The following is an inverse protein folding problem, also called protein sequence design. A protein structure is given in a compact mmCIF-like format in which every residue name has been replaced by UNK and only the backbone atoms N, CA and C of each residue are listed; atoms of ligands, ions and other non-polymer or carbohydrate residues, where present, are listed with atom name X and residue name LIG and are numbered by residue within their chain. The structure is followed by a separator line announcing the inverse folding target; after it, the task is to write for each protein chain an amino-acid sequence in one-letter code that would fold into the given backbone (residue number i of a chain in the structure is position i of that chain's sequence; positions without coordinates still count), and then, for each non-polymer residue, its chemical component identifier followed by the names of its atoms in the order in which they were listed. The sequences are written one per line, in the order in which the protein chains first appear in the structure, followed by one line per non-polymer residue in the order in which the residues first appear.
data_IF_047877122619
#
_entry.id   IF_047877122619
#
_cell.length_a   1.000
_cell.length_b   1.000
_cell.length_c   1.000
_cell.angle_alpha   90.00
_cell.angle_beta   90.00
_cell.angle_gamma   90.00
#
_symmetry.space_group_name_H-M   'P 1'
#
loop_
_entity.id
_entity.type
_entity.pdbx_description
1 polymer ?
#
# COMPACT_ATOMS: atom_id res chain seq x y z
N UNK A 1 -8.60 15.97 -7.61
CA UNK A 1 -7.37 14.64 -8.21
C UNK A 1 -8.66 13.77 -8.76
N UNK A 2 -8.38 12.78 -9.53
CA UNK A 2 -8.34 11.45 -10.23
C UNK A 2 -8.43 10.28 -9.08
N UNK A 3 -6.98 10.42 -8.26
CA UNK A 3 -6.96 8.99 -7.46
C UNK A 3 -8.13 8.17 -7.05
N UNK A 4 -8.26 7.39 -7.20
CA UNK A 4 -9.41 6.59 -6.22
C UNK A 4 -9.16 6.28 -4.57
N UNK A 5 -8.15 6.85 -3.89
CA UNK A 5 -7.70 6.87 -3.03
C UNK A 5 -8.35 8.00 -2.26
N UNK A 6 -7.97 9.42 -2.86
CA UNK A 6 -7.68 10.74 -2.39
C UNK A 6 -9.31 11.33 -2.70
N UNK A 7 -9.75 10.76 -3.41
CA UNK A 7 -11.21 10.41 -3.88
C UNK A 7 -12.23 10.21 -2.45
N UNK A 8 -12.03 8.48 -1.87
CA UNK A 8 -12.22 8.33 -1.29
C UNK A 8 -12.24 8.91 0.29
N UNK A 9 -10.68 9.37 0.49
CA UNK A 9 -10.72 10.16 1.31
C UNK A 9 -10.85 10.99 2.02
N UNK A 10 -11.34 11.58 0.38
CA UNK A 10 -12.15 13.11 0.71
C UNK A 10 -13.55 12.89 1.36
N UNK A 11 -13.93 12.23 0.11
CA UNK A 11 -15.45 11.78 0.24
C UNK A 11 -16.51 10.48 0.61
N UNK A 12 -15.28 9.96 1.10
CA UNK A 12 -15.96 8.09 1.47
C UNK A 12 -16.48 7.35 0.05
N UNK A 13 -16.80 8.17 -0.97
CA UNK A 13 -16.70 7.17 -2.28
C UNK A 13 -15.87 6.20 -2.75
N UNK A 14 -16.84 4.87 -2.99
CA UNK A 14 -16.04 3.77 -3.03
C UNK A 14 -16.64 2.95 -4.43
N UNK A 15 -15.80 3.05 -5.17
CA UNK A 15 -16.16 2.30 -6.58
C UNK A 15 -15.14 0.84 -6.61
N UNK A 16 -15.60 0.09 -7.16
CA UNK A 16 -15.04 -1.47 -7.81
C UNK A 16 -13.46 -1.24 -8.65
N UNK A 17 -12.96 -1.99 -8.79
CA UNK A 17 -11.48 -1.76 -9.29
C UNK A 17 -11.51 -1.28 -10.98
N UNK A 18 -12.69 -2.24 -12.09
CA UNK A 18 -12.76 -1.48 -13.48
C UNK A 18 -12.88 -0.04 -13.26
N UNK A 19 -14.14 0.57 -12.76
CA UNK A 19 -14.45 2.01 -12.14
C UNK A 19 -13.12 2.91 -11.99
N UNK A 20 -12.41 2.32 -11.18
CA UNK A 20 -10.91 3.10 -10.76
C UNK A 20 -10.00 3.17 -11.93
N UNK A 21 -9.85 2.80 -12.62
CA UNK A 21 -9.16 2.82 -13.66
C UNK A 21 -9.19 3.78 -14.74
N UNK A 22 -10.56 4.58 -14.94
CA UNK A 22 -10.60 5.68 -15.52
C UNK A 22 -10.84 6.70 -15.27
N UNK A 23 -10.73 7.83 -15.89
CA UNK A 23 -10.43 9.33 -15.82
C UNK A 23 -12.64 9.68 -15.59
N UNK A 24 -13.26 8.80 -14.91
CA UNK A 24 -14.93 8.22 -14.77
C UNK A 24 -15.13 9.35 -13.66
N UNK A 25 -14.12 9.74 -12.66
CA UNK A 25 -14.96 10.05 -11.69
C UNK A 25 -13.31 11.44 -10.93
N UNK A 26 -13.98 12.00 -10.54
CA UNK A 26 -12.92 13.28 -10.07
C UNK A 26 -13.22 13.90 -8.50
N UNK A 27 -12.58 14.65 -7.55
CA UNK A 27 -13.05 15.64 -7.14
C UNK A 27 -12.10 17.06 -6.63
N UNK A 28 -13.31 18.00 -7.08
CA UNK A 28 -12.32 19.56 -7.27
C UNK A 28 -13.02 19.27 -5.20
N UNK A 29 -11.60 20.41 -4.79
CA UNK A 29 -11.62 20.62 -3.25
C UNK A 29 -11.18 22.00 -3.40
N UNK A 30 -11.91 23.25 -3.68
CA UNK A 30 -11.49 24.49 -3.23
C UNK A 30 -10.97 24.19 -1.67
N UNK A 31 -9.97 25.50 -1.69
CA UNK A 31 -9.28 25.57 0.07
C UNK A 31 -10.28 26.28 0.62
N UNK A 32 -11.21 26.82 0.67
CA UNK A 32 -12.55 27.68 1.36
C UNK A 32 -13.39 27.15 0.98
N UNK A 33 -13.80 25.43 1.15
CA UNK A 33 -15.36 25.30 0.84
C UNK A 33 -14.93 23.90 0.94
N UNK A 34 -16.29 22.93 0.61
CA UNK A 34 -16.93 21.85 -0.06
C UNK A 34 -16.37 21.22 -0.94
N UNK A 35 -16.21 19.80 -1.19
CA UNK A 35 -15.62 19.33 -2.03
C UNK A 35 -17.20 18.77 -2.97
N UNK A 36 -16.53 18.99 -4.10
CA UNK A 36 -17.62 18.20 -5.80
C UNK A 36 -16.95 17.36 -6.33
N UNK A 37 -17.76 16.21 -6.22
CA UNK A 37 -17.58 14.92 -7.12
C UNK A 37 -18.16 14.78 -8.14
N UNK A 38 -17.36 14.16 -9.27
CA UNK A 38 -17.69 13.85 -10.58
C UNK A 38 -18.03 12.27 -10.65
N UNK A 39 -19.03 11.70 -11.07
CA UNK A 39 -18.72 10.37 -11.31
C UNK A 39 -19.56 10.13 -12.51
N UNK A 40 -18.81 8.56 -13.03
CA UNK A 40 -19.63 8.29 -14.19
C UNK A 40 -20.78 7.33 -13.85
N UNK A 41 -21.85 7.35 -12.91
CA UNK A 41 -22.97 6.59 -12.56
C UNK A 41 -23.57 7.66 -11.98
N UNK A 42 -25.09 7.72 -11.56
CA UNK A 42 -26.27 8.06 -11.64
C UNK A 42 -25.78 9.03 -10.07
N UNK A 43 -25.59 9.89 -9.72
CA UNK A 43 -25.84 10.79 -8.51
C UNK A 43 -26.76 9.92 -7.48
N UNK A 44 -28.12 10.15 -7.96
CA UNK A 44 -29.17 9.58 -7.09
C UNK A 44 -28.86 8.03 -6.05
N UNK A 45 -27.99 7.60 -6.90
CA UNK A 45 -27.96 6.04 -6.23
C UNK A 45 -26.67 6.34 -4.72
N UNK A 46 -26.08 7.45 -5.27
CA UNK A 46 -24.68 7.52 -4.20
C UNK A 46 -25.48 8.30 -2.67
N UNK A 47 -25.91 9.32 -2.85
CA UNK A 47 -26.48 10.19 -2.13
C UNK A 47 -27.16 9.54 -0.56
N UNK A 48 -28.02 8.40 -0.92
CA UNK A 48 -28.70 7.83 0.61
C UNK A 48 -26.82 7.27 1.41
N UNK A 49 -26.06 6.87 0.74
CA UNK A 49 -24.62 6.42 1.50
C UNK A 49 -23.64 7.51 1.95
N UNK A 50 -24.12 8.47 1.62
CA UNK A 50 -23.49 10.40 1.32
C UNK A 50 -24.33 10.77 1.24
N UNK A 51 -25.15 11.25 2.25
CA UNK A 51 -25.82 12.79 2.53
C UNK A 51 -25.27 14.10 2.52
N UNK A 52 -24.05 13.77 3.57
CA UNK A 52 -23.39 15.17 3.43
C UNK A 52 -22.63 15.68 2.05
N UNK A 53 -22.75 14.65 1.06
CA UNK A 53 -22.21 14.93 -0.27
C UNK A 53 -23.51 15.77 -0.97
N UNK A 54 -24.72 16.13 -0.68
CA UNK A 54 -25.96 16.33 -1.53
C UNK A 54 -25.54 17.51 -1.91
N UNK A 55 -26.31 17.83 -3.38
CA UNK A 55 -26.40 19.04 -3.51
C UNK A 55 -24.42 18.79 -5.18
N UNK A 56 -23.59 17.80 -4.21
CA UNK A 56 -22.02 18.14 -4.87
C UNK A 56 -21.28 17.10 -5.36
N UNK A 57 -22.91 16.23 -5.59
CA UNK A 57 -22.56 14.86 -6.62
C UNK A 57 -22.88 15.73 -8.22
N UNK A 58 -21.83 15.32 -9.09
CA UNK A 58 -21.98 15.56 -10.26
C UNK A 58 -21.91 14.45 -11.24
N UNK A 59 -22.81 14.64 -12.80
CA UNK A 59 -22.20 13.63 -13.55
C UNK A 59 -22.27 14.33 -14.97
N UNK A 60 -20.80 13.87 -15.43
CA UNK A 60 -20.19 14.69 -16.40
C UNK A 60 -20.14 13.98 -17.59
N UNK A 61 -19.45 13.86 -18.48
CA UNK A 61 -19.15 13.33 -19.51
C UNK A 61 -17.86 12.69 -19.63
N UNK A 62 -17.72 11.51 -19.49
CA UNK A 62 -16.15 11.05 -18.79
C UNK A 62 -15.95 9.85 -19.77
N UNK A 63 -14.71 9.26 -20.08
CA UNK A 63 -14.12 7.88 -20.31
C UNK A 63 -14.89 6.58 -20.09
N UNK A 64 -15.98 6.98 -18.51
CA UNK A 64 -16.27 5.28 -18.98
C UNK A 64 -17.14 4.55 -19.80
N UNK A 65 -16.48 3.32 -20.00
CA UNK A 65 -16.45 2.49 -21.41
C UNK A 65 -15.36 3.48 -22.52
N UNK A 66 -14.48 2.90 -23.07
CA UNK A 66 -13.98 3.00 -24.31
C UNK A 66 -15.09 3.25 -25.79
N UNK A 67 -16.08 3.78 -25.59
CA UNK A 67 -16.80 4.16 -26.76
C UNK A 67 -15.66 4.62 -27.52
N UNK A 68 -14.79 4.35 -28.68
CA UNK A 68 -14.74 5.17 -29.19
C UNK A 68 -14.31 6.89 -29.35
N UNK A 69 -13.43 7.20 -28.84
CA UNK A 69 -13.48 8.75 -28.94
C UNK A 69 -12.62 8.82 -29.85
N UNK A 70 -12.19 9.24 -30.86
CA UNK A 70 -11.28 9.39 -32.07
C UNK A 70 -10.51 10.72 -31.06
N UNK A 71 -11.23 11.64 -30.18
CA UNK A 71 -10.25 12.46 -29.61
C UNK A 71 -10.29 12.47 -27.96
N UNK A 72 -9.85 12.78 -26.73
CA UNK A 72 -10.50 13.38 -25.53
C UNK A 72 -10.57 14.69 -25.59
N UNK A 73 -10.51 15.61 -26.67
CA UNK A 73 -11.05 16.84 -26.41
C UNK A 73 -12.21 16.86 -25.65
N UNK A 74 -13.06 16.82 -25.88
CA UNK A 74 -14.88 16.90 -25.28
C UNK A 74 -15.00 16.46 -24.20
N UNK A 75 -14.03 15.45 -23.38
CA UNK A 75 -13.81 15.23 -22.31
C UNK A 75 -12.84 16.01 -21.59
N UNK A 76 -11.96 16.33 -21.80
CA UNK A 76 -11.39 17.25 -21.14
C UNK A 76 -11.43 18.51 -21.22
N UNK A 77 -12.87 19.20 -22.05
CA UNK A 77 -13.12 20.53 -22.01
C UNK A 77 -14.25 20.57 -20.82
N UNK A 78 -15.18 19.54 -21.29
CA UNK A 78 -16.10 19.14 -20.10
C UNK A 78 -15.61 19.34 -18.76
N UNK A 79 -14.86 18.77 -18.47
CA UNK A 79 -13.71 18.82 -17.24
C UNK A 79 -13.60 20.01 -16.70
N UNK A 80 -12.58 20.94 -17.45
CA UNK A 80 -11.84 21.83 -17.88
C UNK A 80 -13.05 23.20 -17.39
N UNK A 81 -13.85 23.07 -17.94
CA UNK A 81 -15.39 23.89 -18.10
C UNK A 81 -16.13 23.84 -16.75
N UNK A 82 -15.81 22.34 -16.29
CA UNK A 82 -16.78 22.28 -14.95
C UNK A 82 -15.61 22.85 -13.69
N UNK A 83 -14.23 22.57 -13.50
CA UNK A 83 -13.70 23.30 -12.36
C UNK A 83 -13.53 24.80 -12.96
N UNK A 84 -13.73 24.95 -14.00
CA UNK A 84 -13.40 26.69 -14.40
C UNK A 84 -14.46 27.32 -13.72
N UNK A 85 -16.13 26.63 -13.96
CA UNK A 85 -17.20 27.18 -13.31
C UNK A 85 -16.98 27.72 -11.64
N UNK A 86 -16.58 26.00 -11.15
CA UNK A 86 -15.96 25.82 -9.71
C UNK A 86 -15.32 27.19 -8.96
N UNK A 87 -14.26 26.90 -9.93
CA UNK A 87 -13.45 28.54 -9.32
C UNK A 87 -14.46 29.57 -9.46
N UNK A 88 -14.69 29.90 -10.47
CA UNK A 88 -15.32 31.31 -10.52
C UNK A 88 -16.21 31.65 -9.37
N UNK A 89 -17.29 30.40 -8.86
CA UNK A 89 -18.03 30.19 -8.14
C UNK A 89 -17.82 30.60 -6.62
N UNK A 90 -16.08 30.02 -6.30
CA UNK A 90 -15.99 30.21 -5.16
C UNK A 90 -14.66 31.46 -5.03
N UNK A 91 -14.86 32.00 -5.88
CA UNK A 91 -13.83 33.67 -6.41
C UNK A 91 -12.22 33.06 -6.38
N UNK A 92 -12.18 32.01 -6.66
CA UNK A 92 -10.49 31.23 -7.05
C UNK A 92 -9.84 31.04 -8.22
N UNK A 93 -10.53 32.24 -9.21
CA UNK A 93 -10.24 31.91 -10.29
C UNK A 93 -8.73 32.17 -10.72
N UNK A 94 -8.11 33.09 -9.60
CA UNK A 94 -6.75 33.69 -9.85
C UNK A 94 -5.29 32.87 -9.17
N UNK A 95 -6.09 31.29 -8.92
CA UNK A 95 -5.48 30.63 -7.63
C UNK A 95 -4.86 29.33 -8.35
N UNK A 96 -3.88 28.81 -8.22
CA UNK A 96 -3.06 27.67 -8.53
C UNK A 96 -3.87 26.36 -8.99
N UNK A 97 -4.55 25.06 -9.73
CA UNK A 97 -5.01 23.76 -9.47
C UNK A 97 -3.90 23.25 -9.35
N UNK A 98 -4.32 22.61 -8.31
CA UNK A 98 -3.44 21.23 -7.99
C UNK A 98 -3.99 19.66 -8.80
N UNK A 99 -3.16 19.34 -9.21
CA UNK A 99 -3.56 18.16 -10.47
C UNK A 99 -3.21 17.28 -10.01
N UNK A 100 -4.03 15.88 -9.47
CA UNK A 100 -3.62 14.81 -8.91
C UNK A 100 -4.17 13.16 -9.33
N UNK A 101 -3.50 12.20 -9.97
CA UNK A 101 -4.58 10.82 -9.71
C UNK A 101 -4.33 10.69 -11.07
N UNK A 102 -4.54 11.32 -12.44
CA UNK A 102 -4.40 10.93 -13.98
C UNK A 102 -3.70 10.27 -14.65
N UNK A 103 -3.85 9.44 -15.25
CA UNK A 103 -2.62 8.92 -16.57
C UNK A 103 -2.89 10.51 -17.41
N UNK A 104 -3.85 10.85 -17.62
CA UNK A 104 -3.88 11.95 -18.29
C UNK A 104 -2.98 13.51 -17.96
N UNK A 105 -2.27 13.51 -16.67
CA UNK A 105 -1.85 14.92 -15.92
C UNK A 105 -1.27 15.75 -17.05
N UNK A 106 -1.06 15.64 -18.16
CA UNK A 106 0.07 16.04 -18.95
C UNK A 106 -1.06 16.91 -20.03
N UNK A 107 -2.12 16.30 -20.43
CA UNK A 107 -3.55 16.41 -20.80
C UNK A 107 -4.40 17.46 -20.76
N UNK A 108 -4.18 17.37 -19.12
CA UNK A 108 -5.40 17.95 -18.21
C UNK A 108 -4.98 19.37 -17.94
N UNK A 109 -3.36 19.05 -17.75
CA UNK A 109 -2.63 20.24 -17.28
C UNK A 109 -2.77 21.27 -18.53
N UNK A 110 -2.07 20.48 -19.99
CA UNK A 110 -2.53 21.94 -21.30
C UNK A 110 -4.13 22.21 -21.20
N UNK A 111 -5.01 21.40 -21.40
CA UNK A 111 -6.51 21.96 -21.38
C UNK A 111 -6.57 22.97 -20.69
N UNK A 112 -6.40 22.72 -18.76
CA UNK A 112 -6.69 23.95 -18.08
C UNK A 112 -6.08 24.89 -18.11
N UNK A 113 -4.72 24.94 -18.96
CA UNK A 113 -3.53 26.36 -19.37
C UNK A 113 -4.33 27.10 -20.13
N UNK A 114 -4.39 26.30 -21.66
CA UNK A 114 -5.33 26.75 -22.56
C UNK A 114 -6.62 27.77 -22.08
N UNK A 115 -7.21 27.37 -20.73
CA UNK A 115 -8.17 28.39 -20.48
C UNK A 115 -7.72 29.42 -19.08
N UNK A 116 -6.24 29.50 -18.94
CA UNK A 116 -5.93 30.51 -17.90
C UNK A 116 -5.72 29.98 -16.97
N UNK A 117 -5.83 28.89 -16.55
CA UNK A 117 -5.65 27.73 -15.30
C UNK A 117 -3.73 27.47 -15.12
N UNK A 118 -3.39 27.75 -14.38
CA UNK A 118 -1.94 27.43 -13.98
C UNK A 118 -2.24 26.37 -13.34
N UNK A 119 -1.45 24.55 -13.39
CA UNK A 119 -1.56 23.52 -12.84
C UNK A 119 -0.42 23.56 -11.84
N UNK A 120 -0.41 22.93 -11.05
CA UNK A 120 0.73 22.64 -9.95
C UNK A 120 0.38 20.69 -10.15
N UNK A 121 1.85 20.32 -9.69
CA UNK A 121 1.81 19.09 -9.44
C UNK A 121 1.04 18.76 -7.87
N UNK A 122 -0.16 18.04 -7.86
CA UNK A 122 -0.71 17.58 -6.36
C UNK A 122 -0.55 16.55 -5.43
N UNK A 123 -0.22 15.52 -6.01
CA UNK A 123 0.10 14.48 -5.20
C UNK A 123 0.71 14.49 -3.65
N UNK A 124 1.80 15.10 -3.75
CA UNK A 124 2.45 15.86 -2.25
C UNK A 124 1.69 16.25 -1.28
N UNK A 125 0.65 16.90 -1.93
CA UNK A 125 -0.36 17.53 -1.02
C UNK A 125 -0.62 16.60 -0.21
N UNK A 126 -1.38 15.76 -1.15
CA UNK A 126 -2.44 14.33 -0.44
C UNK A 126 -1.54 13.31 -0.20
N UNK A 127 -0.61 13.38 -0.08
CA UNK A 127 0.55 12.24 0.49
C UNK A 127 0.74 12.94 1.87
N UNK A 128 1.19 13.80 2.03
CA UNK A 128 1.06 14.62 3.35
C UNK A 128 -0.44 14.73 4.34
N UNK A 129 -0.80 14.79 3.53
CA UNK A 129 -2.62 15.18 4.10
C UNK A 129 -2.70 13.39 5.27
N UNK A 130 -2.52 12.59 4.41
CA UNK A 130 -2.66 11.39 4.70
C UNK A 130 -2.36 10.86 5.86
N UNK A 131 -0.75 11.49 5.66
CA UNK A 131 0.59 10.66 6.49
C UNK A 131 0.24 10.33 7.90
N UNK A 132 -0.46 11.51 8.31
CA UNK A 132 -0.52 11.46 9.91
C UNK A 132 -2.29 10.58 10.43
N UNK A 133 -2.43 9.32 10.87
CA UNK A 133 -3.69 8.84 10.82
C UNK A 133 -4.69 9.55 12.22
N UNK A 134 -6.03 9.61 11.81
CA UNK A 134 -6.81 9.81 12.83
C UNK A 134 -7.05 9.01 13.77
N UNK A 135 -7.65 8.55 14.89
CA UNK A 135 -7.94 7.55 15.90
C UNK A 135 -8.80 6.76 15.22
N UNK A 136 -9.96 7.13 14.24
CA UNK A 136 -10.86 6.12 13.61
C UNK A 136 -10.07 5.59 12.23
N UNK A 137 -8.92 6.35 12.00
CA UNK A 137 -8.44 5.34 10.89
C UNK A 137 -7.72 4.49 11.68
N UNK A 138 -7.04 4.90 12.92
CA UNK A 138 -6.06 3.66 12.88
C UNK A 138 -6.47 2.34 13.54
N UNK A 139 -7.86 2.83 13.91
CA UNK A 139 -9.27 1.68 14.48
C UNK A 139 -9.50 0.86 13.05
N UNK A 140 -10.02 1.34 11.96
CA UNK A 140 -10.01 0.93 10.76
C UNK A 140 -8.95 0.15 10.30
N UNK A 141 -7.48 0.11 10.57
CA UNK A 141 -5.97 -0.35 10.61
C UNK A 141 -5.98 -1.30 11.40
N UNK A 142 -6.62 -1.41 12.54
CA UNK A 142 -6.59 -2.16 13.34
C UNK A 142 -7.43 -3.87 13.01
N UNK A 143 -8.59 -3.61 12.63
CA UNK A 143 -9.63 -4.21 11.90
C UNK A 143 -9.14 -4.82 10.43
N UNK A 144 -8.63 -4.42 9.52
CA UNK A 144 -7.75 -4.84 8.42
C UNK A 144 -6.93 -5.90 8.60
N UNK A 145 -6.12 -5.39 9.91
CA UNK A 145 -5.05 -6.32 10.66
C UNK A 145 -5.52 -7.84 10.69
N UNK A 146 -6.48 -7.60 11.50
CA UNK A 146 -7.08 -8.73 11.71
C UNK A 146 -7.54 -9.47 10.93
N UNK A 147 -8.14 -8.84 9.61
CA UNK A 147 -8.64 -9.70 8.65
C UNK A 147 -7.41 -10.72 7.61
N UNK A 148 -6.18 -9.19 7.23
CA UNK A 148 -4.90 -10.07 7.02
C UNK A 148 -4.31 -11.61 7.74
N UNK A 149 -4.78 -11.57 9.22
CA UNK A 149 -4.22 -12.62 10.07
C UNK A 149 -5.02 -13.85 9.60
N UNK A 150 -5.74 -13.40 9.45
CA UNK A 150 -6.72 -14.73 9.10
C UNK A 150 -6.23 -15.17 7.82
N UNK A 151 -6.19 -14.40 6.91
CA UNK A 151 -5.51 -14.51 5.54
C UNK A 151 -4.18 -15.41 5.32
N UNK A 152 -3.29 -14.82 6.77
CA UNK A 152 -2.13 -15.89 7.18
C UNK A 152 -2.63 -17.20 7.61
N UNK A 153 -3.51 -17.56 8.43
CA UNK A 153 -4.07 -18.57 9.10
C UNK A 153 -4.38 -20.14 8.14
N UNK A 154 -5.42 -19.20 7.32
CA UNK A 154 -6.14 -20.08 5.99
C UNK A 154 -5.12 -20.28 5.33
N UNK A 155 -3.33 -19.78 4.68
CA UNK A 155 -2.42 -20.05 4.13
C UNK A 155 -1.58 -20.84 4.88
N UNK A 156 -1.17 -20.82 5.85
CA UNK A 156 -0.48 -21.63 7.23
C UNK A 156 -1.35 -22.82 7.12
N UNK A 157 -2.66 -23.05 7.10
CA UNK A 157 -3.39 -24.45 7.33
C UNK A 157 -3.81 -25.22 5.58
N UNK A 158 -3.15 -24.53 5.09
CA UNK A 158 -3.09 -24.74 3.40
C UNK A 158 -1.99 -25.15 2.70
N UNK A 159 -0.69 -24.93 3.49
CA UNK A 159 0.52 -25.41 3.39
C UNK A 159 0.63 -26.87 3.48
N UNK A 160 1.07 -27.64 2.32
CA UNK A 160 1.02 -28.98 2.51
C UNK A 160 1.97 -29.53 1.38
N UNK A 161 2.90 -30.43 0.98
CA UNK A 161 3.45 -31.03 -0.26
C UNK A 161 2.00 -30.64 -1.01
N UNK A 162 2.91 -30.72 -2.56
CA UNK A 162 1.55 -30.96 -3.98
C UNK A 162 0.89 -29.78 -3.84
N UNK A 163 0.25 -28.60 -3.04
CA UNK A 163 -0.03 -27.64 -2.94
C UNK A 163 0.82 -26.50 -3.82
N UNK A 164 0.00 -25.85 -4.44
CA UNK A 164 0.73 -24.83 -5.58
C UNK A 164 0.89 -23.66 -4.82
N UNK A 165 1.93 -22.61 -5.23
CA UNK A 165 1.79 -20.95 -4.60
C UNK A 165 0.45 -20.46 -4.76
N UNK A 166 -0.63 -20.88 -6.31
CA UNK A 166 -1.58 -20.05 -6.36
C UNK A 166 -2.55 -20.85 -5.59
N UNK A 167 -2.75 -21.96 -5.21
CA UNK A 167 -3.79 -22.32 -4.58
C UNK A 167 -3.64 -21.74 -3.00
N UNK A 168 -2.25 -21.37 -2.73
CA UNK A 168 -2.34 -20.61 -1.09
C UNK A 168 -2.35 -19.19 -1.50
N UNK A 169 -2.41 -18.58 -2.40
CA UNK A 169 -3.25 -17.08 -2.49
C UNK A 169 -4.37 -17.57 -2.50
N UNK A 170 -5.05 -18.28 -2.86
CA UNK A 170 -6.43 -18.65 -3.61
C UNK A 170 -6.93 -18.58 -1.80
N UNK A 171 -6.29 -19.07 -1.01
CA UNK A 171 -7.30 -19.58 0.14
C UNK A 171 -6.95 -18.29 1.18
N UNK A 172 -5.98 -17.44 0.98
CA UNK A 172 -5.59 -15.96 1.88
C UNK A 172 -6.85 -15.38 1.11
N UNK A 173 -7.05 -14.90 -0.12
CA UNK A 173 -8.22 -14.09 -0.73
C UNK A 173 -9.29 -14.57 -0.34
N UNK A 174 -9.55 -15.63 -0.02
CA UNK A 174 -10.74 -16.22 -0.17
C UNK A 174 -11.42 -16.21 1.70
N UNK A 175 -10.20 -16.12 2.46
CA UNK A 175 -10.64 -15.67 4.16
C UNK A 175 -10.99 -14.29 4.00
N UNK A 176 -9.72 -13.21 2.93
CA UNK A 176 -10.26 -11.63 3.20
C UNK A 176 -11.30 -11.11 2.90
N UNK A 177 -12.03 -12.05 1.77
CA UNK A 177 -13.42 -11.82 0.77
C UNK A 177 -14.54 -12.13 1.96
N UNK A 178 -14.37 -13.24 2.66
CA UNK A 178 -15.38 -13.84 3.90
C UNK A 178 -15.22 -12.32 5.54
N UNK A 179 -14.10 -12.37 5.53
CA UNK A 179 -14.39 -10.92 6.60
C UNK A 179 -14.68 -9.71 5.93
N UNK A 180 -14.90 -9.11 5.06
CA UNK A 180 -15.91 -8.08 4.22
C UNK A 180 -14.37 -7.33 4.05
N UNK A 181 -13.58 -7.84 3.30
CA UNK A 181 -12.26 -6.88 2.55
C UNK A 181 -13.03 -6.43 1.27
N UNK A 182 -13.09 -5.41 1.20
CA UNK A 182 -13.60 -4.48 0.05
C UNK A 182 -12.61 -4.94 -1.44
N UNK A 183 -11.47 -5.12 -1.37
CA UNK A 183 -10.55 -5.65 -2.42
C UNK A 183 -9.44 -6.23 -1.96
N UNK A 184 -8.66 -6.78 -2.70
CA UNK A 184 -7.24 -7.10 -2.92
C UNK A 184 -6.35 -6.42 -3.63
N UNK A 185 -5.02 -6.09 -3.66
CA UNK A 185 -4.67 -5.18 -4.84
C UNK A 185 -3.31 -6.84 -5.15
N UNK A 186 -2.71 -7.21 -4.04
CA UNK A 186 -1.91 -8.63 -4.22
C UNK A 186 -1.71 -9.15 -3.04
N UNK A 187 -1.55 -10.84 -3.52
CA UNK A 187 -1.20 -11.49 -2.37
C UNK A 187 0.14 -12.42 -3.19
N UNK A 188 1.32 -12.14 -2.58
CA UNK A 188 2.52 -12.61 -2.97
C UNK A 188 2.48 -13.71 -2.13
N UNK A 189 2.99 -14.75 -2.79
CA UNK A 189 3.67 -16.12 -2.61
C UNK A 189 4.95 -17.40 -3.30
N UNK A 190 5.77 -17.15 -2.82
CA UNK A 190 6.93 -17.95 -2.76
C UNK A 190 7.34 -18.64 -2.24
N UNK A 191 7.95 -20.17 -3.31
CA UNK A 191 8.08 -20.93 -2.15
C UNK A 191 9.54 -21.52 -2.74
N UNK A 192 10.47 -22.56 -1.94
CA UNK A 192 11.41 -22.99 -1.65
C UNK A 192 12.82 -22.39 -2.59
N UNK A 193 13.38 -22.48 -3.71
CA UNK A 193 14.21 -21.62 -4.26
C UNK A 193 13.87 -20.60 -5.21
N UNK A 194 12.40 -20.23 -4.76
CA UNK A 194 11.76 -18.98 -5.49
C UNK A 194 11.92 -18.16 -4.13
N UNK A 195 12.09 -18.31 -3.13
CA UNK A 195 12.41 -17.44 -2.23
C UNK A 195 14.08 -17.03 -1.91
N UNK A 196 14.56 -17.08 -2.92
CA UNK A 196 16.32 -16.78 -3.15
C UNK A 196 16.07 -16.46 -4.71
N UNK A 197 16.54 -15.38 -5.21
CA UNK A 197 16.49 -13.76 -4.68
C UNK A 197 15.32 -13.63 -4.34
N UNK A 198 14.77 -12.61 -3.56
CA UNK A 198 13.11 -12.23 -3.18
C UNK A 198 12.70 -11.34 -4.09
N UNK A 199 11.43 -12.61 -4.48
CA UNK A 199 10.46 -11.80 -5.57
C UNK A 199 9.19 -11.30 -4.79
N UNK A 200 8.38 -10.71 -5.95
CA UNK A 200 6.86 -10.16 -5.68
C UNK A 200 5.87 -10.74 -6.52
N UNK A 201 5.87 -12.22 -6.23
CA UNK A 201 4.93 -12.57 -7.28
C UNK A 201 4.52 -14.04 -6.67
N UNK A 202 3.65 -14.68 -7.26
CA UNK A 202 3.25 -16.26 -7.24
C UNK A 202 3.08 -16.88 -8.63
N UNK A 203 3.36 -18.22 -8.76
CA UNK A 203 3.26 -19.08 -9.36
C UNK A 203 2.58 -20.42 -9.30
N UNK A 204 3.04 -21.52 -9.94
CA UNK A 204 2.20 -22.68 -9.84
C UNK A 204 3.36 -23.97 -9.46
N UNK A 205 4.31 -23.05 -9.38
CA UNK A 205 5.43 -23.78 -8.30
C UNK A 205 4.29 -25.04 -7.30
N UNK A 206 4.87 -26.63 -7.17
CA UNK A 206 4.49 -27.23 -5.97
C UNK A 206 5.38 -27.02 -5.07
N UNK A 207 4.44 -26.92 -3.60
CA UNK A 207 5.06 -26.91 -2.36
C UNK A 207 5.86 -28.49 -2.33
N UNK A 208 7.26 -28.43 -1.60
CA UNK A 208 7.66 -29.50 -1.33
C UNK A 208 7.78 -29.21 0.39
N UNK A 209 8.66 -30.82 0.82
CA UNK A 209 8.25 -30.72 2.16
C UNK A 209 10.12 -30.20 2.64
N UNK A 210 9.83 -29.44 3.63
CA UNK A 210 11.31 -28.33 3.93
C UNK A 210 11.53 -27.17 3.27
N UNK A 211 10.45 -26.77 2.14
CA UNK A 211 10.51 -25.28 1.69
C UNK A 211 9.86 -24.59 2.34
N UNK A 212 10.77 -23.23 2.66
CA UNK A 212 10.25 -22.25 2.58
C UNK A 212 9.17 -21.89 2.25
N UNK A 213 8.03 -20.68 2.66
CA UNK A 213 6.99 -20.42 1.90
C UNK A 213 7.22 -18.72 2.46
N UNK A 214 7.15 -17.79 1.57
CA UNK A 214 6.87 -16.51 1.95
C UNK A 214 5.18 -15.80 1.86
N UNK A 215 4.71 -15.45 2.31
CA UNK A 215 3.18 -14.85 2.14
C UNK A 215 3.31 -13.39 2.30
N UNK A 216 2.99 -12.20 1.57
CA UNK A 216 2.59 -10.87 1.73
C UNK A 216 1.03 -10.71 1.55
N UNK A 217 0.40 -10.59 2.39
CA UNK A 217 -1.06 -10.05 2.82
C UNK A 217 -0.89 -8.62 2.36
N UNK A 218 -0.96 -8.25 1.15
CA UNK A 218 -0.53 -7.26 0.49
C UNK A 218 -1.85 -6.09 -0.25
N UNK A 219 -2.12 -5.08 0.22
CA UNK A 219 -3.17 -4.56 -0.15
C UNK A 219 -4.44 -4.24 0.11
N UNK A 220 -4.39 -5.80 1.07
CA UNK A 220 -6.09 -5.76 1.80
C UNK A 220 -6.66 -4.84 2.44
N UNK A 221 -8.02 -4.57 1.36
CA UNK A 221 -8.83 -2.64 1.69
C UNK A 221 -9.72 -3.00 2.55
N UNK A 222 -10.06 -3.26 4.18
CA UNK A 222 -11.03 -3.23 4.76
C UNK A 222 -11.43 -1.33 5.20
N UNK A 223 -12.63 -1.22 4.33
CA UNK A 223 -13.26 0.23 4.38
C UNK A 223 -12.13 1.23 3.54
N UNK A 224 -11.35 0.20 2.49
CA UNK A 224 -10.13 1.35 1.94
C UNK A 224 -8.83 0.98 2.45
N UNK A 225 -8.52 1.61 3.73
CA UNK A 225 -7.25 0.97 4.39
C UNK A 225 -6.73 -0.85 4.37
N UNK A 226 -5.14 -0.31 3.96
CA UNK A 226 -4.57 -1.58 3.40
C UNK A 226 -4.04 -1.74 4.25
N UNK A 227 -3.71 -3.30 4.20
CA UNK A 227 -2.27 -3.78 5.30
C UNK A 227 -1.20 -4.28 4.00
N UNK A 228 -0.15 -4.56 4.63
CA UNK A 228 0.85 -5.16 4.40
C UNK A 228 1.83 -5.67 5.20
N UNK A 229 1.86 -7.44 5.23
CA UNK A 229 2.15 -7.95 6.09
C UNK A 229 3.19 -9.06 5.81
N UNK A 230 4.01 -9.35 5.61
CA UNK A 230 4.69 -10.61 5.02
C UNK A 230 5.18 -11.32 6.42
N UNK A 231 4.97 -13.14 6.49
CA UNK A 231 4.88 -13.94 7.15
C UNK A 231 5.74 -15.11 6.48
N UNK A 232 7.16 -15.54 7.06
CA UNK A 232 7.33 -17.19 6.45
C UNK A 232 7.01 -17.56 6.99
N UNK A 233 6.99 -19.12 6.52
CA UNK A 233 6.37 -20.54 6.65
C UNK A 233 7.60 -21.38 6.36
N UNK A 234 7.16 -23.05 7.14
CA UNK A 234 7.92 -23.95 6.42
C UNK A 234 6.63 -25.35 6.31
N UNK A 235 6.97 -25.71 5.03
CA UNK A 235 6.37 -26.30 4.84
C UNK A 235 6.98 -28.28 5.35
N UNK A 236 6.42 -28.96 6.75
CA UNK A 236 7.21 -29.81 7.31
C UNK A 236 7.99 -28.93 8.64
N UNK A 237 9.33 -30.09 8.94
CA UNK A 237 10.07 -29.96 9.74
C UNK A 237 11.43 -28.80 8.98
N UNK A 238 11.56 -27.66 9.99
CA UNK A 238 12.61 -26.99 9.11
C UNK A 238 14.36 -27.04 9.71
N UNK A 239 15.04 -27.00 8.91
CA UNK A 239 16.49 -27.28 9.33
C UNK A 239 17.00 -26.70 10.25
N UNK A 240 18.39 -26.45 11.22
CA UNK A 240 18.57 -25.37 11.95
C UNK A 240 18.88 -23.94 10.86
N UNK A 241 19.46 -24.20 9.80
CA UNK A 241 19.78 -23.52 8.89
C UNK A 241 18.99 -22.39 8.74
N UNK A 242 17.25 -22.91 8.45
CA UNK A 242 16.67 -21.98 7.87
C UNK A 242 15.85 -21.10 9.52
N UNK A 243 16.23 -21.94 10.45
CA UNK A 243 15.77 -21.72 11.93
C UNK A 243 16.53 -20.14 12.36
N UNK A 244 17.85 -20.54 11.97
CA UNK A 244 18.91 -19.42 12.23
C UNK A 244 18.97 -17.96 11.18
N UNK A 245 18.45 -18.68 9.68
CA UNK A 245 17.71 -17.38 8.95
C UNK A 245 16.86 -16.56 9.31
N UNK A 246 15.81 -17.07 9.99
CA UNK A 246 14.68 -16.77 10.33
C UNK A 246 14.93 -16.11 11.61
N UNK A 247 15.58 -16.41 12.48
CA UNK A 247 15.92 -15.26 13.50
C UNK A 247 16.71 -13.99 13.32
N UNK A 248 17.41 -14.33 12.68
CA UNK A 248 18.41 -12.99 11.81
C UNK A 248 17.67 -12.34 11.12
N UNK A 249 16.20 -12.24 9.97
CA UNK A 249 15.01 -11.50 9.57
C UNK A 249 14.44 -10.88 10.69
N UNK A 250 14.49 -12.05 12.24
CA UNK A 250 13.34 -11.40 13.32
C UNK A 250 14.19 -10.22 14.34
N UNK A 251 15.22 -10.21 14.33
CA UNK A 251 16.21 -9.89 15.67
C UNK A 251 16.48 -8.67 14.31
N UNK A 252 17.03 -8.31 13.24
CA UNK A 252 16.74 -7.16 12.30
C UNK A 252 15.68 -6.22 12.18
N UNK A 253 14.48 -7.02 11.60
CA UNK A 253 13.34 -5.97 11.70
C UNK A 253 13.05 -5.60 13.37
N UNK A 254 12.73 -6.47 14.69
CA UNK A 254 12.93 -5.73 15.78
C UNK A 254 14.02 -4.78 16.44
N UNK A 255 15.20 -4.83 15.62
CA UNK A 255 15.97 -3.91 15.93
C UNK A 255 15.83 -2.45 15.55
N UNK A 256 14.95 -2.30 14.31
CA UNK A 256 14.43 -0.76 13.86
C UNK A 256 12.92 -0.30 14.22
N UNK A 257 12.32 -1.45 14.88
CA UNK A 257 11.01 -1.33 15.45
C UNK A 257 11.30 -0.69 16.59
N UNK A 258 12.19 -0.93 17.57
CA UNK A 258 12.54 -0.55 18.99
C UNK A 258 13.19 0.42 19.23
N UNK A 259 12.95 1.48 17.95
CA UNK A 259 13.91 2.23 17.56
C UNK A 259 12.60 3.63 16.91
N UNK A 260 11.73 3.33 17.45
CA UNK A 260 9.94 4.04 16.49
C UNK A 260 9.62 4.45 17.70
N UNK A 261 9.63 5.88 17.67
CA UNK A 261 8.30 6.71 18.56
C UNK A 261 8.84 8.27 17.84
N UNK A 262 8.17 8.96 18.18
CA UNK A 262 7.44 10.87 17.56
C UNK A 262 9.16 10.53 17.96
N UNK A 263 9.53 12.04 16.83
CA UNK A 263 10.46 12.97 17.03
C UNK A 263 11.95 11.78 16.61
N UNK A 264 11.95 10.61 16.32
CA UNK A 264 12.91 10.21 15.29
C UNK A 264 12.91 10.23 14.48
N UNK A 265 13.49 10.14 13.54
CA UNK A 265 14.04 10.42 11.96
C UNK A 265 14.24 8.48 11.20
N UNK A 266 13.46 8.87 10.17
CA UNK A 266 13.59 7.06 9.52
C UNK A 266 15.50 7.39 9.50
N UNK A 267 16.38 7.91 8.67
CA UNK A 267 17.83 7.65 9.18
C UNK A 267 17.78 7.24 10.16
N UNK A 268 17.56 7.54 11.53
CA UNK A 268 17.80 6.94 12.79
C UNK A 268 17.25 5.49 13.21
N UNK A 269 16.08 5.11 12.27
CA UNK A 269 15.43 4.17 12.69
C UNK A 269 16.38 2.71 11.56
N UNK A 270 16.35 2.88 10.44
CA UNK A 270 17.31 2.68 9.18
C UNK A 270 18.94 2.19 9.69
N UNK A 271 19.14 2.94 10.76
CA UNK A 271 20.55 2.82 11.27
C UNK A 271 20.68 1.32 11.91
N UNK A 272 19.80 1.09 12.73
CA UNK A 272 19.70 -0.16 13.02
C UNK A 272 20.14 -1.30 11.97
N UNK A 273 19.93 -0.73 11.06
CA UNK A 273 19.96 -1.82 9.66
C UNK A 273 21.75 -2.34 9.21
N UNK A 274 21.81 -2.92 8.22
CA UNK A 274 23.68 -2.86 7.71
C UNK A 274 23.74 -1.80 7.01
N UNK A 275 24.56 -1.40 7.35
CA UNK A 275 24.92 0.20 6.19
C UNK A 275 25.71 -0.43 5.30
N UNK A 276 25.89 -1.49 5.02
CA UNK A 276 26.58 -1.68 3.28
C UNK A 276 25.56 -3.10 2.98
N UNK A 277 25.35 -2.75 1.06
CA UNK A 277 24.31 -3.80 0.59
C UNK A 277 25.60 -5.02 0.75
N UNK A 278 26.96 -4.98 0.64
CA UNK A 278 27.36 -6.58 0.75
C UNK A 278 27.22 -7.21 1.56
N UNK A 279 26.34 -7.00 3.08
CA UNK A 279 25.56 -7.73 4.14
C UNK A 279 24.92 -9.22 3.25
N UNK A 280 24.19 -8.47 1.95
CA UNK A 280 23.02 -9.57 1.37
C UNK A 280 24.18 -10.14 -0.17
N UNK A 281 25.23 -9.69 0.12
CA UNK A 281 26.23 -10.23 -1.07
C UNK A 281 25.70 -9.73 -2.27
N UNK A 282 25.93 -8.24 -2.12
CA UNK A 282 25.31 -7.36 -3.66
C UNK A 282 26.45 -6.04 -3.65
N UNK A 283 26.38 -5.56 -4.84
CA UNK A 283 27.54 -4.34 -4.64
C UNK A 283 27.21 -3.00 -4.38
N UNK A 284 25.93 -2.68 -5.13
CA UNK A 284 25.32 -1.92 -4.81
C UNK A 284 24.02 -1.90 -4.40
N UNK A 285 23.62 -0.34 -3.59
CA UNK A 285 22.19 -0.25 -2.89
C UNK A 285 21.00 -0.36 -3.68
N UNK A 286 21.13 -0.14 -5.08
CA UNK A 286 20.31 -0.32 -6.15
C UNK A 286 19.90 -1.71 -6.29
N UNK A 287 20.92 -3.09 -5.76
CA UNK A 287 20.31 -4.18 -6.22
C UNK A 287 20.01 -4.60 -4.70
N UNK A 288 19.39 -4.21 -3.98
CA UNK A 288 19.37 -4.16 -2.40
C UNK A 288 18.07 -3.62 -2.06
N UNK A 289 17.61 -2.76 -2.45
CA UNK A 289 16.83 -1.68 -2.42
C UNK A 289 15.47 -2.37 -1.57
N UNK A 290 14.92 -3.16 -2.41
CA UNK A 290 13.75 -4.36 -2.04
C UNK A 290 14.25 -5.14 -0.85
N UNK A 291 15.03 -5.32 -0.43
CA UNK A 291 15.33 -6.36 0.59
C UNK A 291 15.63 -5.74 2.26
N UNK A 292 15.63 -4.53 2.34
CA UNK A 292 15.94 -3.15 3.49
C UNK A 292 14.92 -1.99 3.74
N UNK A 293 13.49 -1.89 3.43
CA UNK A 293 13.20 -0.81 3.53
C UNK A 293 11.84 -0.73 4.55
N UNK A 294 11.22 0.25 4.22
CA UNK A 294 9.50 0.70 4.63
C UNK A 294 8.90 1.96 4.13
N UNK A 295 7.75 2.19 4.46
CA UNK A 295 6.64 2.90 4.05
C UNK A 295 5.40 3.11 4.82
N UNK A 296 4.84 4.57 4.64
CA UNK A 296 4.14 4.29 5.52
C UNK A 296 2.52 3.81 4.62
N UNK A 297 1.55 3.47 5.40
CA UNK A 297 0.66 2.80 4.62
C UNK A 297 -1.00 3.48 4.99
N UNK A 298 -1.85 3.13 4.74
CA UNK A 298 -3.44 3.71 4.87
C UNK A 298 -4.07 3.41 3.61
N UNK A 299 -5.36 4.32 3.09
CA UNK A 299 -5.59 4.24 2.06
C UNK A 299 -5.20 3.87 0.45
N UNK A 300 -4.30 4.52 0.65
CA UNK A 300 -2.68 4.47 -0.34
C UNK A 300 -1.73 2.92 -0.03
N UNK A 301 -1.61 1.69 -0.10
CA UNK A 301 -0.55 0.84 -0.49
C UNK A 301 0.79 1.58 0.38
N UNK A 302 1.79 2.02 -0.39
CA UNK A 302 2.94 2.64 -0.18
C UNK A 302 2.45 4.45 -0.19
N UNK A 303 2.70 4.32 1.21
CA UNK A 303 2.47 6.00 1.37
C UNK A 303 3.80 6.81 1.91
N UNK A 304 4.10 7.97 2.48
CA UNK A 304 4.97 8.26 3.24
C UNK A 304 5.04 7.96 4.81
N UNK A 305 5.71 8.39 5.89
CA UNK A 305 6.92 8.41 5.05
C UNK A 305 7.97 6.90 4.34
N UNK A 306 8.76 6.65 3.58
CA UNK A 306 9.48 6.56 2.96
C UNK A 306 10.53 5.52 4.00
N UNK A 307 10.70 4.69 4.33
CA UNK A 307 12.55 4.45 4.93
C UNK A 307 12.82 3.44 4.06
N UNK A 308 14.33 3.59 3.87
CA UNK A 308 15.34 2.88 3.40
C UNK A 308 16.71 2.78 3.27
N UNK A 309 17.36 1.74 3.71
CA UNK A 309 18.60 1.87 4.00
C UNK A 309 19.05 2.70 2.58
N UNK A 310 18.38 2.48 1.10
CA UNK A 310 19.24 3.80 0.51
C UNK A 310 19.14 4.90 0.47
N UNK A 311 18.02 5.11 0.64
CA UNK A 311 17.42 6.91 1.12
C UNK A 311 18.93 7.50 1.93
N UNK A 312 19.08 6.52 3.25
CA UNK A 312 20.01 6.81 3.96
C UNK A 312 21.12 7.08 3.35
N UNK A 313 21.43 6.37 2.67
CA UNK A 313 22.78 6.37 1.94
C UNK A 313 23.32 7.36 0.49
N UNK A 314 22.18 7.47 0.26
CA UNK A 314 21.88 8.63 -0.82
C UNK A 314 22.19 10.06 -0.15
N UNK A 315 23.30 10.55 -1.05
CA UNK A 315 23.37 12.01 -0.53
C UNK A 315 22.18 12.98 -0.99
N UNK A 316 22.02 14.10 -0.29
CA UNK A 316 20.95 14.48 -0.37
C UNK A 316 19.86 14.66 -0.19
N UNK A 317 19.43 12.98 0.40
CA UNK A 317 18.21 12.79 0.90
C UNK A 317 18.04 13.05 2.35
N UNK A 318 17.25 14.30 2.75
CA UNK A 318 16.94 14.96 4.20
C UNK A 318 16.01 13.72 4.61
N UNK A 319 16.74 13.28 6.08
CA UNK A 319 15.52 12.25 6.69
C UNK A 319 14.03 13.07 7.12
N UNK A 320 13.14 11.93 7.30
CA UNK A 320 11.50 12.26 7.70
C UNK A 320 11.67 12.26 8.87
N UNK A 321 10.86 13.14 9.99
CA UNK A 321 10.91 12.59 11.97
C UNK A 321 9.43 12.01 11.22
N UNK A 322 9.56 10.58 12.09
CA UNK A 322 8.55 10.37 12.52
C UNK A 322 7.68 10.65 13.48
N UNK A 323 6.06 11.21 13.50
CA UNK A 323 5.39 11.86 14.19
C UNK A 323 4.53 10.62 14.18
N UNK A 324 3.49 10.83 16.05
CA UNK A 324 2.92 10.11 16.66
C UNK A 324 1.15 10.45 15.59
N UNK A 325 0.71 8.78 15.75
CA UNK A 325 -0.52 8.68 14.45
C UNK A 325 0.15 8.29 13.05
N UNK A 326 1.46 8.53 12.48
CA UNK A 326 2.21 7.66 11.50
C UNK A 326 2.17 6.15 11.56
N UNK A 327 1.59 5.27 10.19
CA UNK A 327 1.56 3.59 10.53
C UNK A 327 2.67 3.70 9.38
N UNK A 328 3.84 3.02 9.85
CA UNK A 328 4.73 2.34 8.70
C UNK A 328 4.50 1.29 8.68
N UNK A 329 4.61 0.42 7.97
CA UNK A 329 5.35 -1.45 7.57
C UNK A 329 6.88 -1.35 7.53
N UNK A 330 7.29 -1.96 7.95
CA UNK A 330 9.08 -2.27 7.99
C UNK A 330 9.40 -3.32 7.90
N UNK A 331 9.64 -3.56 6.53
CA UNK A 331 9.86 -5.10 6.03
C UNK A 331 11.68 -5.41 5.73
N UNK A 332 11.98 -6.36 5.73
CA UNK A 332 13.32 -7.05 5.76
C UNK A 332 13.36 -8.42 4.92
N UNK A 333 14.37 -9.02 4.50
CA UNK A 333 14.57 -10.18 3.81
C UNK A 333 16.04 -10.83 4.36
N UNK A 334 16.16 -11.49 4.53
CA UNK A 334 17.55 -12.59 4.71
C UNK A 334 17.20 -13.97 4.13
N UNK A 335 18.71 -14.07 3.56
CA UNK A 335 19.46 -15.23 2.65
C UNK A 335 20.57 -14.87 2.45
N UNK A 336 21.34 -16.02 2.10
CA UNK A 336 22.75 -16.31 1.18
C UNK A 336 22.34 -16.02 0.22
N UNK A 337 23.19 -15.07 -1.22
CA UNK A 337 23.04 -14.96 -2.50
C UNK A 337 23.56 -16.31 -3.24
N UNK A 338 22.54 -16.55 -3.99
CA UNK A 338 22.35 -18.24 -4.33
C UNK A 338 22.16 -18.94 -3.17
N UNK A 339 21.80 -18.80 -2.61
CA UNK A 339 21.63 -19.86 -1.50
C UNK A 339 19.88 -20.80 -2.20
N UNK A 340 19.33 -21.86 -1.55
CA UNK A 340 18.23 -21.93 -1.71
C UNK A 340 17.05 -21.88 -1.23
N UNK A 341 16.92 -21.06 -0.20
CA UNK A 341 15.85 -20.16 0.79
C UNK A 341 16.17 -18.68 0.79
N UNK A 342 15.43 -18.13 1.27
CA UNK A 342 15.01 -16.89 1.93
C UNK A 342 13.89 -16.76 2.75
N UNK A 343 14.56 -15.62 3.83
CA UNK A 343 13.15 -15.28 4.64
C UNK A 343 12.44 -13.89 4.44
N UNK A 344 11.73 -13.69 4.40
CA UNK A 344 10.89 -12.19 4.67
C UNK A 344 10.01 -12.03 5.39
N UNK A 345 10.13 -11.29 6.37
CA UNK A 345 8.89 -10.44 7.46
C UNK A 345 8.85 -9.30 7.18
N UNK A 346 7.57 -8.63 7.73
CA UNK A 346 7.27 -7.00 7.50
C UNK A 346 6.19 -7.32 8.93
N UNK A 347 6.11 -6.03 9.54
CA UNK A 347 5.42 -5.91 9.91
C UNK A 347 5.01 -3.89 10.42
N UNK A 348 3.22 -4.16 10.52
CA UNK A 348 2.89 -2.75 10.66
C UNK A 348 2.90 -1.88 11.50
N UNK A 349 3.42 -0.87 12.13
CA UNK A 349 3.87 -0.64 13.20
C UNK A 349 3.02 1.24 13.30
N UNK A 350 2.41 1.45 14.44
CA UNK A 350 1.79 2.55 14.86
C UNK A 350 3.07 3.67 16.05
N UNK A 351 3.19 4.68 15.40
CA UNK A 351 3.95 5.78 15.56
C UNK A 351 3.28 6.32 17.37
N UNK A 352 3.59 6.15 18.20
CA UNK A 352 3.40 7.02 19.00
C UNK A 352 4.35 7.88 19.78
N UNK A 353 3.77 8.60 20.78
CA UNK A 353 4.37 9.66 21.59
C UNK A 353 5.56 9.28 22.18
N UNK A 354 5.85 8.46 22.83
CA UNK A 354 6.89 7.47 24.06
C UNK A 354 6.71 6.30 23.56
N UNK A 355 7.21 5.74 22.04
CA UNK A 355 6.72 4.49 21.46
C UNK A 355 6.12 3.85 20.19
N UNK A 356 5.91 2.52 20.56
CA UNK A 356 4.81 2.52 19.30
C UNK A 356 4.47 1.15 19.77
N UNK A 357 3.07 0.70 18.70
CA UNK A 357 2.41 -0.31 18.58
C UNK A 357 2.34 -1.26 17.47
N UNK A 358 3.02 -2.52 17.17
CA UNK A 358 3.03 -3.62 16.55
C UNK A 358 1.46 -3.62 16.11
N UNK A 359 0.80 -3.26 15.54
CA UNK A 359 -0.30 -3.38 14.53
C UNK A 359 -0.93 -4.90 14.07
N UNK A 360 -0.15 -5.61 13.28
CA UNK A 360 0.37 -7.32 13.03
C UNK A 360 0.32 -7.79 14.38
N UNK A 361 -0.60 -8.74 14.51
CA UNK A 361 -0.81 -9.70 15.79
C UNK A 361 -0.87 -11.51 15.27
N UNK A 362 -0.29 -11.61 14.06
CA UNK A 362 -0.31 -13.11 13.63
C UNK A 362 1.41 -13.10 14.23
N UNK A 363 1.49 -14.66 14.62
CA UNK A 363 3.08 -14.48 15.20
C UNK A 363 3.78 -14.54 14.71
N UNK A 364 4.74 -14.43 14.86
CA UNK A 364 6.46 -13.81 13.70
C UNK A 364 7.63 -14.24 14.99
N UNK A 365 7.31 -14.52 16.32
CA UNK A 365 8.35 -14.65 16.58
C UNK A 365 9.37 -15.82 16.89
N UNK A 366 9.00 -17.15 16.09
CA UNK A 366 9.21 -18.09 15.68
C UNK A 366 8.70 -18.73 14.54
N UNK A 367 9.78 -19.37 13.24
CA UNK A 367 9.59 -20.13 12.13
C UNK A 367 8.40 -20.74 12.36
N UNK A 368 6.96 -20.82 11.75
CA UNK A 368 6.00 -21.47 11.88
C UNK A 368 6.00 -22.92 10.82
N UNK A 369 6.04 -24.13 11.92
CA UNK A 369 6.06 -25.41 10.35
C UNK A 369 4.84 -25.89 10.51
N UNK A 370 4.64 -25.69 9.11
CA UNK A 370 3.45 -26.61 8.78
C UNK A 370 3.35 -27.66 8.44
N UNK A 371 2.35 -28.28 8.25
CA UNK A 371 2.20 -29.82 7.99
C UNK A 371 3.04 -30.45 8.56
N UNK A 372 3.53 -30.33 9.76
CA UNK A 372 4.39 -31.70 10.46
C UNK A 372 3.35 -32.88 10.79
N UNK A 373 4.07 -33.73 9.73
CA UNK A 373 3.08 -35.41 10.33
C UNK A 373 3.86 -35.52 11.42
N UNK A 374 2.72 -36.28 12.35
CA UNK A 374 2.37 -37.09 13.43
C UNK A 374 3.19 -38.18 13.85
N UNK A 375 4.49 -38.07 13.88
CA UNK A 375 5.49 -39.75 14.32
C UNK A 375 4.21 -40.77 15.29
#
# INVERSE_FOLDING_TARGET
TFDPDNIRYITGFYVTTPMRMVEGQCVFFPVNGEPHLVIADLPARHIPRMPWMEGRIHALLGFYKPTAVDSYDPVLNNYVDWVGGLMAEYGITNEKLALDGTALQMLFADAFHRKGIECIHGKPIMDWARMIKSEDEINIMRIACANAEKAHAAVAAAIRPGVKECDLVAAGIAALYEEGCDHTEDLVCMSGPNTNPYGLTFGDRMIRPGDLVYVDVDGDAFLGYRTCIYRTFCCGKATQEQKDTYQECYDMIYSAIHKIKAGVTDHEVMAEWPDSPHYWGYDTWGEVAPLATGHGIGLTLHDRPFLSCVNRATPGVKPTTLEAGMVICLETWTGKKGGDHGVRLEEMVLVKEDGYEVLSKFPVKELMECWVPYN
#
